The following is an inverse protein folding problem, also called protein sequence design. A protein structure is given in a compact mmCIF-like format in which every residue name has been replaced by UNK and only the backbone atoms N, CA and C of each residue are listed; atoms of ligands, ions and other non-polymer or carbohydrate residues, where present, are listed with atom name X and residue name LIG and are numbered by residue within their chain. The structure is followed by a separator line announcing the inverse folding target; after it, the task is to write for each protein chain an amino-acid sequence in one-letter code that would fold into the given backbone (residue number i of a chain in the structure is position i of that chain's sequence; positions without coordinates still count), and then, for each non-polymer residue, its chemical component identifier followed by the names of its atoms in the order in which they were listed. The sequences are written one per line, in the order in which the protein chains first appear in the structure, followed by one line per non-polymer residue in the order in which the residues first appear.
data_IF_609922104253
#
_entry.id   IF_609922104253
#
_cell.length_a   1.000
_cell.length_b   1.000
_cell.length_c   1.000
_cell.angle_alpha   90.00
_cell.angle_beta   90.00
_cell.angle_gamma   90.00
#
_symmetry.space_group_name_H-M   'P 1'
#
loop_
_entity.id
_entity.type
_entity.pdbx_description
1 polymer ?
#
# COMPACT_ATOMS: atom_id res chain seq x y z
N UNK A 1 28.93 -31.67 48.36
CA UNK A 1 29.79 -30.88 49.47
C UNK A 1 30.36 -29.65 49.57
N UNK A 2 30.33 -28.59 49.68
CA UNK A 2 30.67 -27.38 50.55
C UNK A 2 30.01 -26.21 50.15
N UNK A 3 29.52 -25.33 51.04
CA UNK A 3 28.79 -23.90 51.53
C UNK A 3 29.79 -22.73 51.41
N UNK A 4 30.13 -21.98 51.09
CA UNK A 4 30.60 -20.78 51.43
C UNK A 4 29.26 -19.71 50.95
N UNK A 5 29.26 -19.34 51.69
CA UNK A 5 29.03 -18.03 53.04
C UNK A 5 28.99 -16.39 52.35
N UNK A 6 28.19 -15.96 52.80
CA UNK A 6 27.48 -14.23 52.76
C UNK A 6 28.66 -13.46 53.14
N UNK A 7 29.12 -12.17 52.75
CA UNK A 7 29.03 -11.39 53.08
C UNK A 7 28.62 -9.75 52.81
N UNK A 8 27.82 -9.43 54.24
CA UNK A 8 27.24 -8.17 53.74
C UNK A 8 27.81 -7.15 54.18
N UNK A 9 28.51 -6.05 54.01
CA UNK A 9 29.32 -4.86 54.23
C UNK A 9 28.16 -3.83 54.44
N UNK A 10 28.17 -3.54 55.62
CA UNK A 10 27.34 -2.09 56.00
C UNK A 10 28.06 -1.04 56.35
N UNK A 11 27.77 0.36 55.42
CA UNK A 11 28.27 1.28 55.93
C UNK A 11 27.38 2.53 55.42
N UNK A 12 26.93 3.82 56.11
CA UNK A 12 27.35 4.32 57.03
C UNK A 12 26.52 5.99 55.95
N UNK A 13 25.65 6.10 57.63
CA UNK A 13 25.09 7.84 56.98
C UNK A 13 26.32 8.97 57.58
N UNK A 14 25.93 9.59 56.61
CA UNK A 14 26.81 11.04 56.74
C UNK A 14 25.63 12.37 56.48
N UNK A 15 24.83 12.79 57.48
CA UNK A 15 24.08 13.64 56.86
C UNK A 15 24.93 15.20 56.98
N UNK A 16 24.37 15.90 56.18
CA UNK A 16 24.90 17.38 55.89
C UNK A 16 24.03 18.08 55.28
N UNK A 17 23.08 18.92 55.93
CA UNK A 17 22.04 20.11 55.79
C UNK A 17 22.96 21.18 55.02
N UNK A 18 22.42 21.54 54.13
CA UNK A 18 22.83 22.95 53.63
C UNK A 18 21.22 23.41 52.80
N UNK A 19 20.77 24.53 53.76
CA UNK A 19 19.42 25.39 53.02
C UNK A 19 19.93 26.10 52.15
N UNK A 20 19.48 25.97 50.73
CA UNK A 20 19.24 26.78 49.80
C UNK A 20 17.99 27.41 49.91
N UNK A 21 17.49 28.88 49.47
CA UNK A 21 16.29 29.65 49.31
C UNK A 21 16.53 29.36 47.96
N UNK A 22 15.30 29.00 47.28
CA UNK A 22 15.21 28.80 45.62
C UNK A 22 13.27 29.23 45.63
N UNK A 23 13.97 30.35 44.95
CA UNK A 23 12.81 31.34 43.80
C UNK A 23 11.87 29.98 43.27
N UNK A 24 10.76 29.85 43.67
CA UNK A 24 9.60 29.33 42.78
C UNK A 24 9.00 30.25 41.64
N UNK A 25 9.87 30.31 40.92
CA UNK A 25 9.33 30.56 39.20
C UNK A 25 8.25 29.32 39.14
N UNK A 26 6.60 29.85 39.19
CA UNK A 26 5.57 29.39 38.65
C UNK A 26 5.67 29.66 37.12
N UNK A 27 6.44 28.65 35.84
CA UNK A 27 5.66 28.71 34.90
C UNK A 27 4.36 28.14 34.47
N UNK A 28 3.57 28.83 34.46
CA UNK A 28 2.18 28.11 34.15
C UNK A 28 2.06 27.92 32.75
N UNK A 29 2.62 26.92 32.25
CA UNK A 29 2.43 26.06 31.42
C UNK A 29 0.92 25.68 30.70
N UNK A 30 0.76 26.82 30.54
CA UNK A 30 -0.97 26.45 29.59
C UNK A 30 -0.59 26.01 28.31
N UNK A 31 -0.73 24.80 28.40
CA UNK A 31 -0.90 23.74 26.97
C UNK A 31 -2.21 24.41 26.51
N UNK A 32 -2.06 25.80 26.12
CA UNK A 32 -3.63 25.98 25.23
C UNK A 32 -3.48 24.98 24.17
N UNK A 33 -4.67 24.05 24.15
CA UNK A 33 -5.41 23.42 22.89
C UNK A 33 -5.21 24.51 21.82
N UNK A 34 -4.29 23.76 20.65
CA UNK A 34 -4.62 25.11 19.60
C UNK A 34 -5.60 25.07 18.68
N UNK A 35 -6.49 25.72 18.59
CA UNK A 35 -7.78 25.40 18.15
C UNK A 35 -7.45 24.77 16.84
N UNK A 36 -8.52 23.97 16.70
CA UNK A 36 -8.88 23.24 15.77
C UNK A 36 -9.14 23.67 14.42
N UNK A 37 -7.94 23.80 13.79
CA UNK A 37 -7.84 24.38 12.38
C UNK A 37 -9.15 23.63 11.50
N UNK A 38 -10.16 24.37 11.48
CA UNK A 38 -11.46 23.73 10.40
C UNK A 38 -10.89 24.17 9.15
N UNK A 39 -10.43 22.54 8.33
CA UNK A 39 -10.28 22.64 7.10
C UNK A 39 -11.50 23.52 6.54
N UNK A 40 -10.76 24.68 5.56
CA UNK A 40 -11.55 25.09 4.77
C UNK A 40 -12.40 24.43 3.84
N UNK A 41 -11.82 23.47 3.34
CA UNK A 41 -12.24 22.71 2.11
C UNK A 41 -12.19 21.32 2.35
N UNK A 42 -13.42 19.97 2.29
CA UNK A 42 -12.75 18.79 2.03
C UNK A 42 -11.60 18.07 1.51
N UNK A 43 -11.03 16.93 1.62
CA UNK A 43 -10.45 16.69 0.35
C UNK A 43 -10.99 15.65 -0.56
N UNK A 44 -10.14 15.95 -2.01
CA UNK A 44 -10.44 14.84 -2.89
C UNK A 44 -9.59 13.76 -3.24
N UNK A 45 -10.21 13.47 -4.35
CA UNK A 45 -9.55 11.57 -4.42
C UNK A 45 -7.97 12.38 -5.24
N UNK A 46 -7.67 13.10 -5.53
CA UNK A 46 -6.23 13.61 -5.92
C UNK A 46 -5.04 13.99 -4.45
N UNK A 47 -5.94 14.40 -3.54
CA UNK A 47 -5.50 14.58 -2.12
C UNK A 47 -4.61 13.34 -1.31
N UNK A 48 -5.76 12.28 -1.64
CA UNK A 48 -5.36 11.19 -0.87
C UNK A 48 -4.63 10.09 -1.59
N UNK A 49 -4.57 10.11 -2.96
CA UNK A 49 -3.91 9.08 -3.79
C UNK A 49 -3.16 10.09 -5.47
N UNK A 50 -1.96 10.27 -4.14
CA UNK A 50 -1.36 11.20 -4.99
C UNK A 50 -0.19 9.95 -5.97
N UNK A 51 -0.79 10.14 -7.29
CA UNK A 51 0.14 9.54 -8.22
C UNK A 51 1.37 10.73 -9.28
N UNK A 52 2.28 10.05 -9.23
CA UNK A 52 3.41 10.61 -9.61
C UNK A 52 3.51 10.03 -11.28
N UNK A 53 4.14 11.36 -11.93
CA UNK A 53 4.18 11.22 -13.30
C UNK A 53 5.55 10.32 -13.89
N UNK A 54 5.10 9.13 -15.07
CA UNK A 54 6.18 8.12 -15.18
C UNK A 54 7.69 9.16 -15.95
N UNK A 55 8.80 8.46 -15.69
CA UNK A 55 10.06 9.27 -15.91
C UNK A 55 10.27 8.82 -17.21
N UNK A 56 10.54 9.80 -18.24
CA UNK A 56 10.55 9.32 -19.76
C UNK A 56 11.87 9.57 -19.98
N UNK A 57 12.53 10.03 -19.02
CA UNK A 57 14.46 10.42 -19.49
C UNK A 57 14.52 10.37 -17.86
N UNK A 58 16.33 10.18 -17.97
CA UNK A 58 16.85 10.56 -16.80
C UNK A 58 16.84 11.88 -15.73
N UNK A 59 16.80 12.62 -16.45
CA UNK A 59 16.36 14.11 -15.57
C UNK A 59 14.92 14.23 -15.05
N UNK A 60 13.76 13.32 -15.30
CA UNK A 60 12.53 13.08 -14.34
C UNK A 60 13.10 12.99 -13.16
N UNK A 61 13.90 11.96 -13.22
CA UNK A 61 14.33 11.49 -11.87
C UNK A 61 14.83 12.48 -10.54
N UNK A 62 14.49 14.06 -11.53
CA UNK A 62 14.82 14.88 -10.02
C UNK A 62 13.55 15.41 -9.48
N UNK A 63 12.18 14.78 -10.09
CA UNK A 63 10.84 15.00 -10.21
C UNK A 63 10.49 13.72 -8.75
N UNK A 64 11.37 12.81 -8.88
CA UNK A 64 10.29 11.77 -7.92
C UNK A 64 11.18 11.93 -6.49
N UNK A 65 10.75 11.01 -5.64
CA UNK A 65 11.08 10.73 -4.49
C UNK A 65 11.82 8.98 -4.53
N UNK A 66 13.30 8.74 -4.57
CA UNK A 66 14.11 7.93 -4.20
C UNK A 66 13.57 6.89 -2.58
N UNK A 67 13.14 5.99 -3.24
CA UNK A 67 12.78 4.90 -1.87
C UNK A 67 14.41 5.16 -0.50
N UNK A 68 15.49 5.25 -1.05
CA UNK A 68 16.78 5.43 -0.48
C UNK A 68 17.20 6.96 0.46
N UNK A 69 16.75 7.62 -0.35
CA UNK A 69 16.42 8.81 0.67
C UNK A 69 14.94 9.35 1.49
N UNK A 70 14.22 8.08 2.13
CA UNK A 70 13.03 8.10 2.66
C UNK A 70 13.80 8.21 4.05
N UNK A 71 13.65 8.85 4.78
CA UNK A 71 14.08 8.33 6.34
C UNK A 71 13.17 8.86 7.30
N UNK A 72 12.98 8.13 8.54
CA UNK A 72 12.18 7.92 9.86
C UNK A 72 12.18 9.44 10.34
N UNK A 73 11.37 9.57 11.07
CA UNK A 73 11.49 11.47 11.86
C UNK A 73 12.92 10.80 13.17
N UNK A 74 13.34 12.47 12.99
CA UNK A 74 14.22 12.59 14.01
C UNK A 74 14.94 11.98 15.33
N UNK A 75 16.20 11.65 15.20
CA UNK A 75 17.14 11.14 16.41
C UNK A 75 17.68 10.10 15.97
N UNK A 76 18.08 9.45 14.80
CA UNK A 76 19.16 9.17 14.47
C UNK A 76 18.07 8.55 12.82
N UNK A 77 18.78 8.86 11.85
CA UNK A 77 17.97 9.11 10.68
C UNK A 77 18.38 7.72 10.01
N UNK A 78 16.79 6.77 10.09
CA UNK A 78 17.10 5.47 9.66
C UNK A 78 16.39 5.64 8.66
N UNK A 79 16.79 4.92 7.41
CA UNK A 79 15.86 5.03 6.24
C UNK A 79 14.66 3.66 6.47
N UNK A 80 13.59 4.28 6.27
CA UNK A 80 12.04 3.80 5.84
C UNK A 80 11.59 2.59 5.64
N UNK A 81 13.02 2.24 4.69
CA UNK A 81 13.13 0.46 4.48
C UNK A 81 14.38 0.18 4.31
N UNK A 82 14.97 -0.82 5.63
CA UNK A 82 16.49 -1.03 5.68
C UNK A 82 16.94 -1.89 4.50
N UNK A 83 18.39 -1.80 4.47
CA UNK A 83 18.72 -2.21 3.39
C UNK A 83 18.63 -4.06 3.88
N UNK A 84 18.70 -4.49 4.66
CA UNK A 84 18.24 -6.27 5.32
C UNK A 84 16.56 -6.17 4.82
N UNK A 85 15.35 -5.28 4.60
CA UNK A 85 13.74 -6.03 4.75
C UNK A 85 14.15 -5.50 3.28
N UNK A 86 14.86 -4.85 2.53
CA UNK A 86 15.27 -4.59 1.13
C UNK A 86 15.59 -5.76 0.09
N UNK A 87 16.77 -6.63 1.04
CA UNK A 87 17.50 -7.31 0.46
C UNK A 87 15.94 -9.10 0.68
N UNK A 88 15.31 -9.04 1.50
CA UNK A 88 14.31 -9.98 1.89
C UNK A 88 13.32 -9.70 0.82
N UNK A 89 13.05 -8.70 0.48
CA UNK A 89 12.07 -8.13 -0.02
C UNK A 89 12.37 -8.69 -1.71
N UNK A 90 13.27 -8.34 -1.80
CA UNK A 90 13.74 -9.34 -3.58
C UNK A 90 14.41 -10.49 -3.42
N UNK A 91 14.81 -11.43 -2.52
CA UNK A 91 14.60 -12.74 -2.24
C UNK A 91 13.26 -13.10 -1.99
N UNK A 92 12.19 -12.41 -1.46
CA UNK A 92 10.68 -13.31 -1.39
C UNK A 92 10.62 -12.81 -2.26
N UNK A 93 10.70 -12.33 -3.76
CA UNK A 93 9.95 -12.13 -5.06
C UNK A 93 10.65 -12.76 -5.58
N UNK A 94 11.69 -13.35 -5.38
CA UNK A 94 12.68 -14.26 -6.63
C UNK A 94 12.72 -16.38 -6.11
N UNK A 95 11.96 -15.67 -4.71
CA UNK A 95 11.68 -17.02 -4.13
C UNK A 95 10.48 -17.04 -2.89
N UNK A 96 9.76 -17.13 -3.65
CA UNK A 96 8.60 -16.73 -2.57
C UNK A 96 8.01 -18.18 -2.25
N UNK A 97 8.62 -19.03 -1.80
CA UNK A 97 8.52 -20.44 -1.05
C UNK A 97 8.42 -20.11 0.00
N UNK A 98 7.50 -20.68 1.18
CA UNK A 98 7.85 -20.96 2.65
C UNK A 98 7.62 -21.91 3.14
N UNK A 99 8.67 -22.25 4.10
CA UNK A 99 8.37 -23.48 5.15
C UNK A 99 7.36 -23.90 5.48
N UNK A 100 6.69 -25.16 5.37
CA UNK A 100 5.26 -25.60 5.35
C UNK A 100 4.37 -25.22 4.81
N UNK A 101 4.04 -24.78 3.96
CA UNK A 101 3.22 -23.66 3.35
C UNK A 101 3.31 -24.51 1.63
N UNK A 102 2.53 -25.30 1.44
CA UNK A 102 2.97 -26.08 -0.17
C UNK A 102 2.67 -24.66 -1.38
N UNK A 103 4.17 -23.98 -1.98
CA UNK A 103 3.60 -23.34 -3.31
C UNK A 103 3.39 -24.50 -4.49
N UNK A 104 2.26 -23.90 -4.77
CA UNK A 104 2.43 -24.90 -6.25
C UNK A 104 3.38 -24.81 -7.56
N UNK A 105 4.29 -24.73 -7.15
CA UNK A 105 5.45 -24.51 -8.19
C UNK A 105 5.34 -23.20 -9.11
N UNK A 106 5.09 -22.38 -7.73
CA UNK A 106 5.57 -20.63 -8.20
C UNK A 106 6.10 -20.59 -8.76
N UNK A 107 6.13 -20.07 -10.47
CA UNK A 107 7.28 -18.91 -10.97
C UNK A 107 7.25 -17.87 -10.35
N UNK A 108 8.76 -17.62 -10.53
CA UNK A 108 9.22 -16.43 -9.40
C UNK A 108 9.34 -15.23 -10.09
N UNK A 109 9.20 -14.24 -9.67
CA UNK A 109 10.28 -12.89 -10.34
C UNK A 109 11.20 -13.05 -10.62
N UNK A 110 11.56 -12.61 -11.83
CA UNK A 110 13.05 -12.57 -12.36
C UNK A 110 13.51 -11.16 -12.43
N UNK A 111 14.09 -10.78 -11.59
CA UNK A 111 14.40 -9.50 -11.30
C UNK A 111 16.52 -9.10 -11.70
N UNK A 112 16.42 -8.05 -12.55
CA UNK A 112 17.27 -8.06 -13.31
C UNK A 112 18.02 -7.35 -11.93
N UNK A 113 19.91 -7.50 -12.36
CA UNK A 113 20.53 -7.40 -11.04
C UNK A 113 20.33 -5.65 -10.83
N UNK A 114 20.49 -4.86 -11.82
CA UNK A 114 20.45 -3.15 -11.98
C UNK A 114 19.08 -2.74 -10.96
N UNK A 115 17.86 -4.01 -10.49
CA UNK A 115 16.91 -3.53 -9.83
C UNK A 115 17.02 -4.08 -8.65
N UNK A 116 18.04 -4.88 -8.30
CA UNK A 116 18.32 -5.43 -6.55
C UNK A 116 18.33 -4.34 -5.41
N UNK A 117 19.03 -3.05 -6.77
CA UNK A 117 19.25 -1.66 -5.50
C UNK A 117 18.48 -1.24 -5.02
N UNK A 118 18.22 -0.65 -3.92
CA UNK A 118 17.15 0.33 -3.58
C UNK A 118 17.17 1.41 -3.87
N UNK A 119 18.53 1.98 -4.39
CA UNK A 119 18.46 3.46 -4.96
C UNK A 119 18.25 3.16 -6.85
N UNK A 120 17.83 2.02 -7.38
CA UNK A 120 16.98 2.32 -7.93
C UNK A 120 15.18 2.50 -8.16
N UNK A 121 14.59 2.58 -7.22
CA UNK A 121 13.40 2.73 -6.52
C UNK A 121 13.12 3.93 -6.46
N UNK A 122 11.85 4.04 -6.91
CA UNK A 122 11.23 5.37 -7.00
C UNK A 122 10.07 5.75 -6.34
N UNK A 123 9.44 6.27 -5.40
CA UNK A 123 7.68 6.33 -5.47
C UNK A 123 7.02 6.50 -6.07
N UNK A 124 6.45 5.44 -6.91
CA UNK A 124 5.25 6.05 -8.22
C UNK A 124 3.85 6.72 -7.84
N UNK A 125 3.45 6.03 -6.56
CA UNK A 125 2.56 6.89 -6.02
C UNK A 125 1.65 6.15 -4.20
N UNK A 126 1.35 7.25 -3.67
CA UNK A 126 0.66 7.31 -2.25
C UNK A 126 -0.27 7.44 -2.27
N UNK A 127 -0.90 6.01 -1.70
CA UNK A 127 -2.56 5.98 -1.05
C UNK A 127 -2.72 5.90 0.29
N UNK A 128 -3.59 7.23 1.06
CA UNK A 128 -3.90 7.42 2.57
C UNK A 128 -5.09 6.49 2.45
N UNK A 129 -5.01 5.51 3.28
CA UNK A 129 -5.93 4.62 3.68
C UNK A 129 -6.56 4.65 5.29
N UNK A 130 -7.39 4.97 5.58
CA UNK A 130 -7.85 5.47 7.04
C UNK A 130 -8.42 3.81 7.67
N UNK A 131 -8.53 2.90 6.41
CA UNK A 131 -9.18 1.34 7.00
C UNK A 131 -9.32 0.51 6.53
N UNK A 132 -7.89 -0.08 5.93
CA UNK A 132 -7.71 -1.28 5.19
C UNK A 132 -7.93 -2.62 6.67
N UNK A 133 -8.65 -3.59 5.70
CA UNK A 133 -9.00 -4.02 4.67
C UNK A 133 -10.33 -3.23 3.99
N UNK A 134 -11.13 -2.35 4.88
CA UNK A 134 -12.36 -1.99 4.06
C UNK A 134 -12.68 -1.47 4.97
N UNK A 135 -13.78 -0.12 4.38
CA UNK A 135 -14.24 1.15 5.24
C UNK A 135 -15.62 0.56 5.66
N UNK A 136 -16.34 -1.28 5.22
CA UNK A 136 -17.50 -1.39 5.61
C UNK A 136 -18.06 -1.54 6.73
N UNK A 137 -19.01 -1.20 7.57
CA UNK A 137 -19.43 -1.65 8.80
C UNK A 137 -18.90 -3.38 8.72
N UNK A 138 -20.06 -4.22 8.13
CA UNK A 138 -19.09 -5.51 8.13
C UNK A 138 -17.82 -5.65 8.42
N UNK A 139 -16.97 -5.26 7.44
CA UNK A 139 -16.15 -5.77 7.51
C UNK A 139 -15.22 -4.73 8.67
N UNK A 140 -15.18 -3.46 9.19
CA UNK A 140 -14.77 -2.84 10.45
C UNK A 140 -14.88 -3.79 11.85
N UNK A 141 -16.74 -4.28 11.59
CA UNK A 141 -16.85 -5.04 12.81
C UNK A 141 -16.14 -6.31 12.43
N UNK A 142 -15.28 -6.90 11.90
CA UNK A 142 -14.86 -8.07 11.80
C UNK A 142 -13.33 -7.70 12.44
N UNK A 143 -12.44 -6.97 11.00
CA UNK A 143 -11.12 -6.83 10.85
C UNK A 143 -10.94 -5.72 12.21
N UNK A 144 -11.75 -4.85 12.53
CA UNK A 144 -11.24 -3.63 12.88
C UNK A 144 -10.79 -2.44 11.59
N UNK A 145 -9.98 -1.38 12.33
CA UNK A 145 -9.38 -0.78 11.28
C UNK A 145 -8.09 -0.40 11.58
N UNK A 146 -7.72 -0.51 10.19
CA UNK A 146 -6.20 -0.38 10.12
C UNK A 146 -5.72 0.77 9.16
N UNK A 147 -5.59 1.99 9.49
CA UNK A 147 -4.78 3.32 9.28
C UNK A 147 -3.92 2.71 8.45
N UNK A 148 -3.71 3.22 7.40
CA UNK A 148 -2.35 3.28 6.50
C UNK A 148 -2.02 4.25 5.03
N UNK A 149 -0.79 4.01 5.12
CA UNK A 149 0.22 4.70 4.19
C UNK A 149 0.60 3.82 3.51
N UNK A 150 0.49 3.94 2.41
CA UNK A 150 0.63 2.61 1.28
C UNK A 150 1.52 3.43 0.01
N UNK A 151 3.04 3.32 0.28
CA UNK A 151 3.74 3.81 -0.84
C UNK A 151 3.63 2.51 -2.05
N UNK A 152 3.62 2.93 -3.27
CA UNK A 152 3.80 2.75 -4.66
C UNK A 152 4.98 2.81 -4.98
N UNK A 153 6.00 1.89 -5.13
CA UNK A 153 7.14 1.58 -5.99
C UNK A 153 7.73 1.00 -6.46
N UNK A 154 8.62 1.86 -7.79
CA UNK A 154 9.20 0.98 -8.93
C UNK A 154 10.24 1.22 -9.54
N UNK A 155 11.31 -0.13 -10.11
CA UNK A 155 12.54 0.50 -10.38
C UNK A 155 12.71 0.87 -11.98
N UNK A 156 13.57 1.96 -11.64
CA UNK A 156 14.19 2.95 -12.79
C UNK A 156 15.37 2.65 -12.97
N UNK A 157 15.87 2.37 -14.16
CA UNK A 157 17.15 2.11 -14.20
C UNK A 157 17.73 3.55 -15.10
N UNK A 158 18.85 3.24 -15.39
CA UNK A 158 19.52 4.16 -16.41
C UNK A 158 21.09 3.79 -16.49
N UNK A 159 21.14 2.73 -17.69
CA UNK A 159 22.35 2.03 -17.83
C UNK A 159 23.23 1.67 -19.58
N UNK A 160 23.80 0.95 -19.77
CA UNK A 160 24.26 0.86 -20.99
C UNK A 160 23.08 0.23 -21.94
N UNK A 161 22.04 -0.57 -21.56
CA UNK A 161 20.07 -0.41 -21.83
C UNK A 161 19.74 0.45 -22.32
N UNK A 162 20.15 1.57 -21.60
CA UNK A 162 19.04 3.39 -21.86
C UNK A 162 18.37 3.29 -20.36
N UNK A 163 17.52 4.05 -20.33
CA UNK A 163 16.66 4.58 -19.69
C UNK A 163 15.42 3.55 -19.25
N UNK A 164 14.68 2.82 -18.39
CA UNK A 164 13.95 2.38 -18.37
C UNK A 164 13.34 2.02 -16.71
N UNK A 165 11.86 1.92 -17.36
CA UNK A 165 11.18 1.48 -16.07
C UNK A 165 10.63 0.77 -16.09
N UNK A 166 10.59 -0.16 -14.97
CA UNK A 166 10.99 -1.74 -15.22
C UNK A 166 9.37 -2.34 -14.76
N UNK A 167 9.01 -3.27 -14.98
CA UNK A 167 7.54 -3.48 -15.26
C UNK A 167 7.26 -4.37 -13.27
N UNK A 168 8.22 -4.53 -12.90
CA UNK A 168 8.29 -4.79 -11.33
C UNK A 168 7.73 -3.78 -10.43
N UNK A 169 6.85 -4.05 -9.80
CA UNK A 169 6.24 -3.09 -8.63
C UNK A 169 6.06 -3.64 -7.30
N UNK A 170 6.74 -2.52 -6.37
CA UNK A 170 6.30 -2.96 -4.69
C UNK A 170 5.34 -1.89 -4.18
N UNK A 171 4.38 -2.46 -3.22
CA UNK A 171 3.91 -1.97 -2.09
C UNK A 171 4.55 -1.46 -0.96
N UNK A 172 4.84 -0.50 -0.24
CA UNK A 172 5.32 -0.88 1.27
C UNK A 172 3.93 0.13 2.09
N UNK A 173 3.47 -0.54 2.81
CA UNK A 173 2.40 -0.45 3.72
C UNK A 173 2.93 -0.31 5.35
N UNK A 174 2.47 1.34 5.56
CA UNK A 174 2.81 1.49 6.63
C UNK A 174 1.24 1.90 7.79
N UNK A 175 1.28 1.12 8.85
CA UNK A 175 0.06 0.51 9.31
C UNK A 175 0.02 1.80 10.87
N UNK A 176 -1.04 2.32 11.19
CA UNK A 176 -1.30 3.27 12.50
C UNK A 176 -2.32 2.52 13.15
N UNK A 177 -1.31 1.75 14.14
CA UNK A 177 -2.31 1.36 14.97
C UNK A 177 -2.24 1.28 16.82
N UNK A 178 -2.58 1.82 17.48
CA UNK A 178 -2.21 1.92 18.89
C UNK A 178 -1.06 0.79 19.56
N UNK A 179 -1.69 -0.88 18.46
CA UNK A 179 -0.76 -2.18 19.41
C UNK A 179 0.00 -2.41 18.11
N UNK A 180 0.96 -3.12 18.60
CA UNK A 180 1.54 -3.98 17.36
C UNK A 180 0.61 -4.74 16.48
N UNK A 181 0.70 -5.34 15.39
CA UNK A 181 0.00 -6.26 14.60
C UNK A 181 -0.11 -7.71 15.03
N UNK A 182 -0.93 -8.10 15.61
CA UNK A 182 -1.04 -9.51 16.89
C UNK A 182 -0.52 -10.39 15.86
N UNK A 183 0.25 -11.35 15.98
CA UNK A 183 0.75 -12.21 15.35
C UNK A 183 -0.40 -13.00 15.09
N UNK A 184 -0.02 -13.14 13.99
CA UNK A 184 -0.84 -14.49 12.86
C UNK A 184 -1.20 -15.86 12.90
N UNK A 185 -0.72 -15.99 14.38
CA UNK A 185 -0.58 -17.44 14.81
C UNK A 185 -1.58 -18.18 15.63
N UNK A 186 -1.49 -19.21 15.11
CA UNK A 186 -2.95 -19.92 15.73
C UNK A 186 -4.37 -19.99 15.42
N UNK A 187 -5.32 -20.79 15.88
CA UNK A 187 -6.83 -20.83 15.68
C UNK A 187 -7.32 -19.90 16.47
N UNK A 188 -6.70 -18.26 16.68
CA UNK A 188 -7.86 -17.32 17.57
C UNK A 188 -8.65 -17.30 16.66
N UNK A 189 -9.55 -16.26 17.00
CA UNK A 189 -10.21 -15.33 15.80
C UNK A 189 -9.28 -14.40 15.73
N UNK A 190 -9.34 -13.77 14.10
CA UNK A 190 -8.49 -12.50 13.62
C UNK A 190 -8.63 -11.45 14.45
N UNK A 191 -7.28 -10.72 14.85
CA UNK A 191 -7.56 -9.90 15.96
C UNK A 191 -7.96 -8.40 15.37
N UNK A 192 -8.69 -7.75 16.31
CA UNK A 192 -9.13 -6.53 15.21
C UNK A 192 -7.90 -5.86 15.55
N UNK A 193 -7.56 -4.95 14.77
CA UNK A 193 -7.07 -3.71 14.61
C UNK A 193 -7.68 -2.31 15.51
N UNK A 194 -6.74 -2.13 16.13
CA UNK A 194 -6.47 -0.92 16.68
C UNK A 194 -6.43 0.29 16.51
N UNK A 195 -6.90 1.42 15.87
CA UNK A 195 -6.58 2.60 15.00
C UNK A 195 -6.16 3.80 15.75
N UNK A 196 -5.24 4.09 15.38
CA UNK A 196 -4.31 5.47 15.76
C UNK A 196 -4.55 6.74 15.10
N UNK A 197 -6.35 6.80 15.84
CA UNK A 197 -6.68 7.95 15.08
C UNK A 197 -5.89 9.20 14.85
N UNK A 198 -5.57 9.57 16.21
CA UNK A 198 -4.50 10.57 16.54
C UNK A 198 -3.62 10.87 15.56
N UNK A 199 -2.54 10.20 15.44
CA UNK A 199 -1.56 10.50 14.51
C UNK A 199 -2.24 10.16 13.18
N UNK A 200 -3.30 9.12 12.68
CA UNK A 200 -3.25 9.19 11.46
C UNK A 200 -4.33 10.60 10.94
N UNK A 201 -5.09 11.36 12.24
CA UNK A 201 -5.60 13.11 11.34
C UNK A 201 -4.56 13.75 11.72
N UNK A 202 -3.11 13.72 12.36
CA UNK A 202 -2.36 14.68 11.72
C UNK A 202 -1.36 14.55 10.21
N UNK A 203 -2.14 13.42 9.86
CA UNK A 203 -1.23 13.25 8.67
C UNK A 203 -2.48 13.97 7.62
N UNK A 204 -3.75 13.55 7.79
CA UNK A 204 -4.79 14.07 7.75
C UNK A 204 -4.88 15.38 6.80
N UNK A 205 -4.69 16.45 8.32
CA UNK A 205 -4.41 17.50 8.76
C UNK A 205 -2.91 18.38 7.49
N UNK A 206 -1.94 17.64 7.35
CA UNK A 206 -0.64 17.96 6.98
C UNK A 206 -0.72 17.75 5.41
N UNK A 207 -2.05 16.71 5.06
CA UNK A 207 -1.71 16.89 3.66
C UNK A 207 -2.94 18.10 3.25
N UNK A 208 -4.14 18.28 4.10
CA UNK A 208 -5.15 19.40 3.52
C UNK A 208 -3.87 20.43 3.75
N UNK A 209 -3.38 21.14 4.41
CA UNK A 209 -2.14 22.15 4.59
C UNK A 209 -1.45 22.16 3.38
N UNK A 210 -1.27 20.64 2.69
CA UNK A 210 -0.55 21.04 1.74
C UNK A 210 -0.89 20.87 0.11
N UNK A 211 -1.89 20.22 0.07
CA UNK A 211 -2.93 21.08 -0.37
C UNK A 211 -3.51 22.46 -0.76
N UNK A 212 -3.56 22.97 0.31
CA UNK A 212 -4.26 24.41 0.74
C UNK A 212 -2.82 25.21 0.07
N UNK A 213 -1.51 24.97 0.57
CA UNK A 213 -0.46 25.48 -0.05
C UNK A 213 -0.05 25.40 -1.62
N UNK A 214 -0.90 23.98 -2.20
CA UNK A 214 -0.32 24.06 -3.45
C UNK A 214 -1.21 25.05 -4.58
N UNK A 215 -2.95 25.12 -3.76
CA UNK A 215 -3.78 26.04 -4.44
C UNK A 215 -3.47 27.99 -4.31
N UNK A 216 -2.51 27.93 -3.22
CA UNK A 216 -2.41 29.53 -3.25
C UNK A 216 -0.86 29.28 -3.95
N UNK A 217 -0.73 28.68 -4.86
CA UNK A 217 0.72 29.09 -5.63
C UNK A 217 1.83 29.22 -4.75
N UNK A 218 2.19 28.32 -3.73
CA UNK A 218 3.56 28.16 -3.10
C UNK A 218 4.47 27.47 -3.56
N UNK A 219 4.08 26.58 -4.45
CA UNK A 219 4.87 25.63 -4.80
C UNK A 219 5.05 26.23 -6.44
N UNK A 220 4.88 27.12 -7.19
CA UNK A 220 4.39 27.49 -8.31
C UNK A 220 3.00 28.02 -9.28
N UNK A 221 3.71 29.05 -9.87
CA UNK A 221 1.85 29.70 -10.53
C UNK A 221 0.98 28.34 -11.48
N UNK A 222 0.62 26.82 -10.73
CA UNK A 222 0.11 26.11 -11.22
C UNK A 222 -1.32 26.33 -10.86
N UNK A 223 -1.93 26.76 -11.96
CA UNK A 223 -3.78 26.01 -11.55
C UNK A 223 -3.58 25.19 -11.43
N UNK A 224 -4.19 24.84 -9.49
CA UNK A 224 -4.29 23.29 -9.48
C UNK A 224 -5.77 23.22 -9.30
N UNK A 225 -6.55 22.48 -9.94
CA UNK A 225 -8.03 21.94 -9.72
C UNK A 225 -7.53 20.51 -9.10
N UNK A 226 -7.71 20.38 -8.09
CA UNK A 226 -7.79 19.46 -6.71
C UNK A 226 -9.22 18.47 -6.89
N UNK A 227 -9.94 19.32 -7.22
CA UNK A 227 -11.47 18.70 -7.94
C UNK A 227 -11.52 17.94 -9.01
N UNK A 228 -11.85 16.89 -9.16
CA UNK A 228 -12.04 16.11 -11.04
C UNK A 228 -11.16 14.83 -10.75
N UNK A 229 -11.34 13.82 -11.45
CA UNK A 229 -11.52 12.73 -11.92
C UNK A 229 -9.86 12.74 -11.81
N UNK A 230 -9.47 11.38 -11.06
CA UNK A 230 -8.13 10.69 -10.47
C UNK A 230 -7.00 10.83 -11.97
N UNK A 231 -6.18 11.39 -11.70
CA UNK A 231 -4.31 11.50 -12.92
C UNK A 231 -3.71 11.27 -12.14
N UNK A 232 -2.03 12.07 -12.49
CA UNK A 232 -0.97 11.87 -12.29
C UNK A 232 -1.33 13.50 -11.36
N UNK A 233 -0.60 13.48 -10.26
CA UNK A 233 -0.83 14.62 -9.73
C UNK A 233 -0.42 15.97 -10.12
N UNK A 234 -1.57 17.27 -10.12
CA UNK A 234 -1.30 18.26 -11.03
C UNK A 234 0.20 19.24 -10.22
N UNK A 235 0.27 19.11 -9.03
CA UNK A 235 1.72 19.56 -8.46
C UNK A 235 2.73 18.55 -8.60
N UNK A 236 2.85 17.39 -9.07
CA UNK A 236 3.96 16.77 -9.53
C UNK A 236 4.26 17.16 -11.28
N UNK A 237 3.98 17.66 -11.62
CA UNK A 237 3.67 18.33 -12.84
C UNK A 237 4.56 20.08 -12.94
N UNK A 238 5.34 19.88 -14.49
CA UNK A 238 5.67 21.31 -14.63
C UNK A 238 7.23 21.86 -13.91
N UNK A 239 6.52 23.59 -13.49
CA UNK A 239 7.63 24.18 -12.44
C UNK A 239 6.90 23.39 -10.81
N UNK A 240 6.25 23.31 -10.80
CA UNK A 240 5.84 22.86 -9.55
C UNK A 240 6.30 21.66 -8.65
N UNK A 241 7.11 20.93 -9.62
CA UNK A 241 6.99 19.30 -9.40
C UNK A 241 8.07 19.44 -8.61
N UNK A 242 9.30 19.78 -8.64
CA UNK A 242 10.13 19.89 -7.60
C UNK A 242 9.84 20.21 -5.72
N UNK A 243 9.29 21.42 -5.78
CA UNK A 243 9.21 21.91 -4.60
C UNK A 243 7.95 21.02 -4.02
N UNK A 244 6.70 20.97 -4.63
CA UNK A 244 6.30 20.18 -3.94
C UNK A 244 5.74 18.71 -3.92
N UNK A 245 6.95 17.52 -4.92
CA UNK A 245 7.82 16.67 -4.36
C UNK A 245 8.64 16.20 -3.16
N UNK A 246 9.55 17.99 -2.56
CA UNK A 246 9.98 17.81 -1.92
C UNK A 246 9.39 18.13 -0.47
N UNK A 247 7.93 19.08 -0.49
CA UNK A 247 7.35 18.86 0.48
C UNK A 247 6.32 17.69 0.59
N UNK A 248 6.24 16.82 -0.45
CA UNK A 248 5.61 15.48 -0.01
C UNK A 248 6.77 14.55 0.90
N UNK A 249 8.02 15.00 0.21
CA UNK A 249 9.16 13.82 0.91
C UNK A 249 9.29 14.57 2.22
N UNK A 250 8.59 15.25 2.83
CA UNK A 250 9.01 16.03 3.92
C UNK A 250 7.85 15.74 5.09
N UNK A 251 6.86 15.40 4.27
CA UNK A 251 5.23 14.90 4.80
C UNK A 251 6.15 13.54 5.23
N UNK A 252 6.06 12.51 4.22
CA UNK A 252 6.57 11.07 4.83
C UNK A 252 7.52 10.96 5.67
N UNK A 253 8.13 11.76 5.59
CA UNK A 253 9.64 11.61 6.89
C UNK A 253 9.16 11.85 8.02
N UNK A 254 8.13 13.10 8.32
CA UNK A 254 7.48 13.26 9.57
C UNK A 254 6.96 12.17 10.19
N UNK A 255 5.95 11.52 9.21
CA UNK A 255 4.92 10.41 10.10
C UNK A 255 5.36 9.12 9.82
N UNK A 256 5.81 8.37 8.84
CA UNK A 256 6.62 6.91 8.22
C UNK A 256 8.06 7.15 9.58
N UNK A 257 7.57 5.85 10.37
CA UNK A 257 9.31 5.26 10.45
C UNK A 257 9.06 3.24 10.13
N UNK A 258 10.55 3.12 10.35
CA UNK A 258 10.68 1.76 9.67
C UNK A 258 9.44 0.86 11.05
N UNK A 259 9.34 1.25 11.87
CA UNK A 259 8.60 0.64 13.10
C UNK A 259 6.93 0.36 12.74
N UNK A 260 6.42 1.04 11.78
CA UNK A 260 5.56 0.99 10.99
C UNK A 260 5.23 0.15 9.56
N UNK A 261 6.33 0.37 9.17
CA UNK A 261 6.28 -0.82 8.24
C UNK A 261 5.76 -2.60 8.48
N UNK A 262 4.81 -2.55 8.05
CA UNK A 262 4.25 -3.90 8.48
C UNK A 262 4.17 -4.88 7.51
N UNK A 263 3.80 -4.18 6.26
CA UNK A 263 3.45 -5.43 5.28
C UNK A 263 3.84 -4.59 3.69
N UNK A 264 4.47 -5.69 3.06
CA UNK A 264 4.95 -5.49 1.83
C UNK A 264 4.25 -6.48 0.75
N UNK A 265 4.43 -6.09 -0.59
CA UNK A 265 4.01 -6.60 -2.11
C UNK A 265 4.87 -6.52 -2.91
N UNK A 266 5.07 -7.24 -4.05
CA UNK A 266 5.29 -7.24 -5.14
C UNK A 266 4.90 -7.57 -5.88
N UNK A 267 4.59 -6.96 -7.15
CA UNK A 267 4.50 -7.84 -8.34
C UNK A 267 5.27 -7.52 -9.63
N UNK A 268 5.74 -8.36 -10.48
CA UNK A 268 6.70 -8.34 -11.87
C UNK A 268 6.21 -9.68 -12.16
N UNK A 269 7.34 -9.90 -13.36
CA UNK A 269 7.38 -10.72 -14.45
C UNK A 269 8.26 -11.77 -14.15
N UNK A 270 7.84 -13.07 -14.69
CA UNK A 270 8.89 -14.43 -14.78
C UNK A 270 8.77 -14.97 -16.63
N UNK A 271 9.85 -14.13 -17.15
CA UNK A 271 9.77 -13.96 -18.49
C UNK A 271 9.41 -15.41 -19.24
N UNK A 272 9.26 -15.06 -20.27
CA UNK A 272 8.59 -14.22 -21.00
C UNK A 272 6.88 -14.39 -20.80
N UNK A 273 6.35 -14.64 -19.40
CA UNK A 273 5.26 -14.55 -18.47
C UNK A 273 5.29 -15.38 -17.67
N UNK A 274 4.30 -16.04 -16.75
CA UNK A 274 3.13 -14.47 -16.31
C UNK A 274 3.48 -13.80 -15.74
N UNK A 275 2.62 -12.94 -14.78
CA UNK A 275 2.57 -11.97 -13.76
C UNK A 275 2.67 -12.65 -12.45
N UNK A 276 3.58 -12.29 -11.92
CA UNK A 276 3.38 -12.90 -10.04
C UNK A 276 3.53 -11.67 -9.21
N UNK A 277 3.03 -12.22 -8.17
CA UNK A 277 2.07 -11.53 -6.87
C UNK A 277 2.70 -12.14 -6.02
N UNK A 278 3.55 -11.76 -4.56
CA UNK A 278 3.90 -12.01 -3.76
C UNK A 278 3.21 -10.99 -2.63
N UNK A 279 2.90 -11.60 -1.40
CA UNK A 279 2.37 -10.70 -0.38
C UNK A 279 3.41 -11.12 0.96
N UNK A 280 3.69 -10.03 1.42
CA UNK A 280 4.82 -10.16 2.39
C UNK A 280 4.46 -10.01 3.95
N UNK A 281 4.58 -10.49 5.05
CA UNK A 281 4.41 -9.57 6.59
C UNK A 281 5.56 -9.57 7.06
N UNK A 282 5.91 -8.20 7.75
CA UNK A 282 6.91 -8.34 8.57
C UNK A 282 6.53 -9.18 10.22
N UNK A 283 7.10 -10.14 10.72
CA UNK A 283 7.04 -10.57 12.01
C UNK A 283 7.93 -10.67 12.83
N UNK A 284 7.54 -9.91 13.99
CA UNK A 284 8.55 -9.91 15.18
C UNK A 284 10.18 -10.41 15.05
N UNK A 285 11.17 -10.60 14.81
CA UNK A 285 12.46 -11.58 15.37
C UNK A 285 12.74 -12.56 13.55
N UNK A 286 11.17 -12.47 12.87
CA UNK A 286 11.64 -13.48 11.63
C UNK A 286 11.80 -12.57 10.28
N UNK A 287 11.88 -11.33 10.98
CA UNK A 287 11.65 -10.27 9.50
C UNK A 287 10.60 -10.38 8.32
N UNK A 288 10.95 -9.85 7.34
CA UNK A 288 9.81 -10.06 6.18
C UNK A 288 9.35 -11.38 5.47
N UNK A 289 8.55 -12.18 5.68
CA UNK A 289 8.17 -13.25 5.44
C UNK A 289 7.03 -13.28 4.54
N UNK A 290 7.11 -14.37 3.25
CA UNK A 290 5.48 -14.34 2.27
C UNK A 290 4.76 -14.67 3.07
N UNK A 291 3.46 -14.21 2.73
CA UNK A 291 2.26 -14.43 3.58
C UNK A 291 1.24 -15.01 2.45
N UNK A 292 0.54 -16.33 2.38
CA UNK A 292 -0.47 -16.52 1.67
C UNK A 292 -1.33 -16.12 1.21
N UNK A 293 -2.29 -15.13 0.36
CA UNK A 293 -3.53 -14.86 -0.46
C UNK A 293 -4.73 -15.75 -0.50
N UNK A 294 -5.61 -15.55 -0.58
CA UNK A 294 -6.90 -16.24 -1.04
C UNK A 294 -6.24 -16.55 -2.72
N UNK A 295 -6.38 -17.67 -3.52
CA UNK A 295 -6.47 -18.11 -4.50
C UNK A 295 -7.47 -18.95 -4.74
N UNK A 296 -7.91 -19.37 -5.94
CA UNK A 296 -8.91 -21.08 -6.58
C UNK A 296 -8.79 -21.84 -5.68
N UNK A 297 -7.29 -22.40 -5.10
CA UNK A 297 -6.97 -23.73 -5.21
C UNK A 297 -6.89 -23.86 -3.84
N UNK A 298 -7.14 -22.62 -2.71
CA UNK A 298 -6.83 -22.29 -1.42
C UNK A 298 -6.03 -21.50 -1.28
N UNK A 299 -5.00 -21.26 -0.69
CA UNK A 299 -3.81 -19.98 -0.08
C UNK A 299 -2.68 -19.75 -1.40
N UNK A 300 -2.02 -19.50 -1.52
CA UNK A 300 -0.64 -19.61 -1.96
C UNK A 300 0.34 -18.22 -1.72
N UNK A 301 1.48 -18.38 -1.19
CA UNK A 301 2.47 -17.24 -1.08
C UNK A 301 2.84 -16.25 -2.51
N UNK A 302 2.71 -16.82 -3.49
CA UNK A 302 2.95 -16.55 -5.28
C UNK A 302 1.20 -16.95 -5.71
N UNK A 303 0.95 -15.57 -6.53
CA UNK A 303 -0.71 -15.65 -7.81
C UNK A 303 -0.36 -15.60 -8.84
N UNK A 304 -0.49 -16.17 -9.68
CA UNK A 304 -0.25 -16.23 -11.22
C UNK A 304 -1.05 -15.61 -12.32
N UNK A 305 -1.18 -14.41 -13.25
CA UNK A 305 -1.36 -14.51 -14.36
C UNK A 305 -0.82 -14.71 -15.70
N UNK A 306 -1.51 -14.85 -16.84
CA UNK A 306 -1.09 -15.55 -17.71
C UNK A 306 -1.80 -14.66 -18.96
N UNK A 307 -1.71 -14.16 -20.03
CA UNK A 307 -2.54 -13.99 -21.51
C UNK A 307 -2.14 -15.30 -22.31
N UNK A 308 -0.62 -15.35 -22.54
CA UNK A 308 -0.53 -16.10 -23.44
C UNK A 308 0.20 -17.27 -22.94
N UNK A 309 -0.69 -18.50 -23.06
CA UNK A 309 -0.56 -19.64 -22.75
C UNK A 309 -1.66 -20.69 -22.68
N UNK A 310 -1.35 -22.11 -22.55
CA UNK A 310 -2.26 -22.78 -22.22
C UNK A 310 -2.81 -23.08 -20.16
N UNK A 311 -1.77 -22.07 -19.35
CA UNK A 311 -2.41 -22.12 -18.08
C UNK A 311 -2.71 -21.28 -17.96
N UNK A 312 -3.73 -20.86 -17.40
CA UNK A 312 -4.02 -19.61 -16.69
C UNK A 312 -4.55 -19.89 -15.33
N UNK A 313 -3.91 -19.57 -14.72
CA UNK A 313 -3.94 -19.90 -13.17
C UNK A 313 -4.47 -18.48 -12.37
N UNK A 314 -5.56 -18.53 -12.88
CA UNK A 314 -6.40 -17.25 -12.42
C UNK A 314 -6.69 -17.29 -11.31
N UNK A 315 -6.99 -16.97 -10.04
CA UNK A 315 -7.45 -17.34 -8.49
C UNK A 315 -8.77 -16.58 -8.45
N UNK A 316 -9.54 -17.52 -7.95
CA UNK A 316 -10.95 -16.83 -7.38
C UNK A 316 -10.70 -16.19 -6.07
N UNK A 317 -11.74 -15.23 -6.13
CA UNK A 317 -12.02 -14.62 -4.64
C UNK A 317 -12.65 -16.20 -3.62
N UNK A 318 -11.96 -16.27 -2.66
CA UNK A 318 -11.78 -17.71 -1.93
C UNK A 318 -13.35 -16.95 -0.90
N UNK A 319 -14.28 -18.18 -0.96
CA UNK A 319 -15.62 -17.99 0.00
C UNK A 319 -15.45 -19.33 1.08
N UNK A 320 -15.82 -18.52 1.96
CA UNK A 320 -16.21 -19.56 3.47
C UNK A 320 -16.00 -20.77 3.27
N UNK A 321 -15.09 -21.56 3.90
CA UNK A 321 -14.72 -22.78 4.09
C UNK A 321 -14.39 -23.99 3.23
N UNK A 322 -13.68 -23.35 1.75
CA UNK A 322 -13.11 -24.42 0.64
C UNK A 322 -11.81 -25.02 0.84
N UNK A 323 -11.00 -24.39 2.10
CA UNK A 323 -10.06 -24.79 2.40
C UNK A 323 -9.21 -24.41 4.12
N UNK A 324 -9.87 -25.30 5.10
CA UNK A 324 -8.94 -24.87 6.01
C UNK A 324 -7.90 -25.70 6.30
N UNK A 325 -6.67 -24.98 5.87
CA UNK A 325 -5.13 -26.05 5.75
C UNK A 325 -5.19 -25.77 7.16
N UNK A 326 -4.92 -24.20 7.88
CA UNK A 326 -4.62 -24.27 8.82
C UNK A 326 -5.74 -23.63 9.59
N UNK A 327 -5.77 -23.38 11.27
CA UNK A 327 -6.35 -22.31 11.79
C UNK A 327 -6.54 -20.78 11.46
N UNK A 328 -5.22 -20.36 11.48
CA UNK A 328 -4.83 -19.30 11.29
C UNK A 328 -4.59 -19.18 9.91
N UNK A 329 -5.41 -19.59 8.73
CA UNK A 329 -5.46 -19.60 7.12
C UNK A 329 -6.96 -19.84 7.47
N UNK A 330 -7.62 -20.02 8.35
CA UNK A 330 -9.16 -20.22 8.44
C UNK A 330 -9.88 -18.74 8.73
N UNK A 331 -9.01 -18.45 9.75
CA UNK A 331 -9.35 -17.09 10.19
C UNK A 331 -8.88 -15.91 9.04
N UNK A 332 -8.29 -16.00 7.99
CA UNK A 332 -8.03 -15.47 6.96
C UNK A 332 -9.00 -15.47 5.57
N UNK A 333 -9.43 -17.05 6.01
CA UNK A 333 -10.79 -17.33 4.66
C UNK A 333 -12.23 -17.09 5.06
N UNK A 334 -12.10 -16.81 6.29
CA UNK A 334 -13.71 -16.53 7.00
C UNK A 334 -14.02 -14.81 7.06
N UNK A 335 -13.60 -14.78 6.08
CA UNK A 335 -14.35 -12.91 6.43
C UNK A 335 -15.91 -13.00 6.58
N UNK A 336 -16.89 -12.89 7.45
CA UNK A 336 -18.20 -12.57 7.06
C UNK A 336 -18.21 -11.55 5.32
N UNK A 337 -18.39 -12.52 4.47
CA UNK A 337 -18.36 -11.95 3.61
C UNK A 337 -20.35 -11.56 3.32
N UNK A 338 -20.33 -10.64 2.90
CA UNK A 338 -21.93 -10.24 2.85
C UNK A 338 -22.67 -11.20 2.30
N UNK A 339 -23.72 -11.32 2.31
CA UNK A 339 -24.64 -12.43 2.14
C UNK A 339 -24.54 -13.02 0.47
N UNK A 340 -23.98 -11.58 -0.40
CA UNK A 340 -24.13 -11.82 -1.76
C UNK A 340 -23.11 -13.39 -1.91
N UNK A 341 -23.54 -13.92 -3.07
CA UNK A 341 -23.01 -15.13 -3.56
C UNK A 341 -21.86 -14.68 -4.22
N UNK A 342 -20.71 -14.86 -3.89
CA UNK A 342 -19.77 -14.63 -4.30
C UNK A 342 -19.19 -15.85 -4.82
N UNK A 343 -19.19 -16.86 -4.92
CA UNK A 343 -18.71 -18.31 -5.03
C UNK A 343 -19.16 -18.29 -6.30
N UNK A 344 -17.39 -17.94 -7.23
CA UNK A 344 -17.16 -18.12 -8.41
C UNK A 344 -17.08 -16.79 -8.98
N UNK A 345 -16.59 -15.86 -8.77
CA UNK A 345 -16.33 -14.26 -9.09
C UNK A 345 -15.05 -14.02 -9.36
N UNK A 346 -14.38 -14.18 -10.08
CA UNK A 346 -13.16 -13.80 -10.51
C UNK A 346 -13.00 -13.59 -11.96
N UNK A 347 -11.79 -12.87 -12.02
CA UNK A 347 -11.59 -12.40 -13.51
C UNK A 347 -11.16 -13.63 -13.99
N UNK A 348 -10.49 -14.45 -13.80
CA UNK A 348 -11.20 -16.03 -14.58
C UNK A 348 -12.09 -16.55 -15.11
N UNK A 349 -12.98 -15.90 -14.34
CA UNK A 349 -14.88 -16.38 -15.10
C UNK A 349 -15.06 -15.57 -16.24
N UNK A 350 -13.88 -14.64 -16.93
CA UNK A 350 -14.97 -13.71 -17.96
C UNK A 350 -12.93 -13.45 -19.25
N UNK A 351 -11.98 -14.22 -19.00
CA UNK A 351 -10.98 -14.09 -19.82
C UNK A 351 -11.28 -14.85 -21.01
N UNK A 352 -12.27 -15.99 -20.99
CA UNK A 352 -12.88 -16.82 -22.67
C UNK A 352 -13.59 -15.41 -22.92
N UNK A 353 -13.37 -15.50 -24.24
CA UNK A 353 -13.83 -14.41 -25.41
C UNK A 353 -15.36 -14.81 -25.68
N UNK A 354 -15.86 -15.84 -24.92
CA UNK A 354 -17.49 -15.96 -25.25
C UNK A 354 -18.23 -15.47 -24.27
N UNK A 355 -17.51 -15.09 -23.18
CA UNK A 355 -18.34 -14.60 -21.89
C UNK A 355 -19.00 -13.89 -22.07
N UNK A 356 -20.55 -13.08 -22.04
CA UNK A 356 -21.39 -12.30 -22.32
C UNK A 356 -20.96 -10.92 -21.58
N UNK A 357 -21.03 -9.73 -22.09
CA UNK A 357 -20.52 -8.91 -21.23
C UNK A 357 -21.40 -8.42 -19.97
N UNK A 358 -22.71 -8.73 -20.03
CA UNK A 358 -23.55 -8.88 -18.62
C UNK A 358 -22.67 -9.41 -17.76
N UNK A 359 -22.21 -10.94 -17.90
CA UNK A 359 -21.68 -11.48 -17.07
C UNK A 359 -20.04 -11.34 -16.79
N UNK A 360 -19.18 -10.21 -17.89
CA UNK A 360 -18.57 -9.58 -17.43
C UNK A 360 -18.43 -8.45 -15.99
N UNK A 361 -19.74 -7.66 -16.67
CA UNK A 361 -20.32 -6.80 -15.88
C UNK A 361 -20.46 -6.91 -14.37
N UNK A 362 -20.86 -7.89 -14.36
CA UNK A 362 -21.65 -8.39 -13.15
C UNK A 362 -20.45 -8.94 -12.00
N UNK A 363 -19.18 -9.82 -12.33
CA UNK A 363 -17.80 -9.85 -11.70
C UNK A 363 -17.29 -8.67 -11.47
N UNK A 364 -17.15 -7.63 -12.38
CA UNK A 364 -16.15 -7.04 -12.67
C UNK A 364 -16.44 -5.92 -11.48
N UNK A 365 -17.80 -5.84 -10.71
CA UNK A 365 -18.92 -4.47 -10.32
C UNK A 365 -18.28 -4.91 -9.12
N UNK A 366 -18.58 -6.34 -8.82
CA UNK A 366 -18.15 -7.05 -7.17
C UNK A 366 -16.82 -6.81 -6.91
N UNK A 367 -16.08 -6.75 -7.86
CA UNK A 367 -14.66 -7.01 -7.85
C UNK A 367 -14.03 -5.46 -7.17
N UNK A 368 -14.65 -4.51 -8.02
CA UNK A 368 -14.03 -3.01 -8.01
C UNK A 368 -14.93 -2.26 -6.63
N UNK A 369 -16.00 -3.02 -6.35
CA UNK A 369 -17.17 -2.50 -4.99
C UNK A 369 -16.00 -2.71 -3.63
N UNK A 370 -15.22 -1.94 -2.76
CA UNK A 370 -13.75 -2.17 -1.77
C UNK A 370 -15.00 -2.39 -0.86
N UNK A 371 -16.35 -2.55 -1.20
CA UNK A 371 -17.29 -2.79 0.47
C UNK A 371 -17.32 -4.27 0.35
N UNK A 372 -17.36 -4.90 -0.65
CA UNK A 372 -17.72 -6.14 -1.36
C UNK A 372 -16.47 -7.37 -1.23
N UNK A 373 -15.29 -6.92 -1.80
CA UNK A 373 -14.32 -6.87 -2.34
C UNK A 373 -12.66 -6.55 -1.25
N UNK A 374 -11.70 -7.51 -0.97
CA UNK A 374 -11.15 -6.95 -0.16
C UNK A 374 -9.89 -8.07 -0.12
N UNK A 375 -8.57 -7.69 0.77
CA UNK A 375 -7.77 -8.48 0.29
C UNK A 375 -8.05 -9.85 1.05
N UNK A 376 -8.44 -10.16 2.11
CA UNK A 376 -9.00 -11.54 2.62
C UNK A 376 -10.07 -12.11 1.85
N UNK A 377 -10.91 -11.89 0.65
CA UNK A 377 -11.87 -12.34 -0.19
C UNK A 377 -11.62 -12.25 -1.58
N UNK A 378 -10.28 -11.32 -1.96
CA UNK A 378 -10.30 -11.57 -3.40
C UNK A 378 -8.95 -11.36 -3.86
N UNK A 379 -8.57 -12.47 -4.49
CA UNK A 379 -7.26 -12.81 -5.20
C UNK A 379 -6.45 -11.58 -5.89
N UNK A 380 -5.39 -11.07 -5.70
CA UNK A 380 -3.95 -10.41 -6.53
C UNK A 380 -4.68 -10.00 -7.56
N UNK A 381 -4.79 -11.15 -8.66
CA UNK A 381 -5.13 -11.31 -10.12
C UNK A 381 -6.40 -10.48 -10.81
N UNK A 382 -7.33 -11.13 -9.40
CA UNK A 382 -8.68 -10.25 -9.53
C UNK A 382 -8.84 -8.88 -9.70
N UNK A 383 -7.86 -8.37 -8.57
CA UNK A 383 -7.84 -7.31 -8.12
C UNK A 383 -6.89 -6.23 -9.13
N UNK A 384 -6.08 -7.07 -9.47
CA UNK A 384 -5.37 -6.40 -10.74
C UNK A 384 -5.95 -6.31 -12.46
N UNK A 385 -6.86 -7.03 -12.62
CA UNK A 385 -7.22 -7.20 -13.73
C UNK A 385 -8.77 -6.41 -14.70
N UNK A 386 -9.17 -6.35 -13.06
CA UNK A 386 -11.23 -5.98 -13.27
C UNK A 386 -10.95 -4.97 -14.01
N UNK A 387 -10.19 -3.71 -14.36
CA UNK A 387 -10.33 -2.83 -15.59
C UNK A 387 -9.77 -2.66 -16.73
N UNK A 388 -8.61 -3.50 -16.65
CA UNK A 388 -7.88 -3.97 -18.12
C UNK A 388 -8.22 -4.85 -18.92
N UNK A 389 -9.10 -5.59 -18.51
CA UNK A 389 -9.68 -6.62 -19.44
C UNK A 389 -10.94 -6.07 -20.08
N UNK A 390 -11.62 -5.66 -19.25
CA UNK A 390 -13.16 -5.31 -19.77
C UNK A 390 -12.59 -3.78 -20.49
N UNK A 391 -12.37 -2.97 -20.45
CA UNK A 391 -11.77 -2.34 -21.50
C UNK A 391 -11.36 -2.33 -22.83
N UNK A 392 -9.92 -3.57 -22.54
CA UNK A 392 -9.36 -3.84 -23.97
C UNK A 392 -10.68 -4.65 -24.57
N UNK A 393 -10.74 -5.50 -24.50
CA UNK A 393 -12.37 -5.87 -24.76
C UNK A 393 -13.54 -5.64 -25.47
N UNK A 394 -13.52 -4.28 -25.16
CA UNK A 394 -14.31 -3.09 -25.43
C UNK A 394 -15.95 -3.86 -24.53
N UNK A 395 -15.96 -4.06 -23.70
CA UNK A 395 -17.37 -4.77 -22.62
C UNK A 395 -18.02 -3.67 -23.58
N UNK A 396 -19.33 -3.56 -23.16
CA UNK A 396 -20.71 -2.96 -23.88
C UNK A 396 -21.15 -2.32 -22.08
N UNK A 397 -21.10 -1.05 -22.19
CA UNK A 397 -21.56 -0.37 -21.09
C UNK A 397 -20.38 -0.43 -19.64
N UNK A 398 -19.30 -1.10 -20.29
CA UNK A 398 -18.14 -0.71 -18.92
C UNK A 398 -17.57 0.74 -19.11
N UNK A 399 -17.96 1.24 -17.77
CA UNK A 399 -17.25 2.73 -17.11
C UNK A 399 -15.97 2.62 -15.99
N UNK A 400 -15.56 3.48 -16.30
CA UNK A 400 -14.27 4.01 -15.02
C UNK A 400 -14.95 5.46 -14.43
N UNK A 401 -15.79 5.96 -13.86
CA UNK A 401 -16.07 6.83 -13.34
C UNK A 401 -15.12 7.52 -12.08
N UNK A 402 -14.90 8.37 -12.22
CA UNK A 402 -13.86 9.43 -11.64
C UNK A 402 -12.38 9.22 -11.69
N UNK A 403 -11.81 8.61 -13.03
CA UNK A 403 -10.65 8.68 -13.37
C UNK A 403 -10.51 9.47 -14.92
N UNK A 404 -9.50 10.30 -14.66
CA UNK A 404 -9.33 10.41 -16.65
C UNK A 404 -9.31 8.95 -16.88
N UNK A 405 -9.68 9.57 -18.81
CA UNK A 405 -9.32 8.40 -19.83
C UNK A 405 -7.61 8.24 -19.80
N UNK A 406 -7.04 9.39 -19.96
CA UNK A 406 -5.72 9.02 -20.61
C UNK A 406 -4.84 8.03 -19.48
N UNK A 407 -5.03 7.95 -18.48
CA UNK A 407 -4.52 7.01 -17.22
C UNK A 407 -5.48 5.64 -17.12
N UNK A 408 -6.09 5.46 -17.66
CA UNK A 408 -6.94 3.86 -17.89
C UNK A 408 -5.93 3.41 -18.39
N UNK A 409 -6.03 1.82 -18.01
CA UNK A 409 -5.47 1.01 -18.98
C UNK A 409 -6.18 0.58 -20.01
N UNK A 410 -4.71 0.69 -21.08
CA UNK A 410 -4.60 0.54 -22.95
C UNK A 410 -4.63 -0.27 -22.98
N UNK A 411 -3.77 -1.84 -22.36
CA UNK A 411 -3.50 -3.17 -22.40
C UNK A 411 -3.61 -3.88 -21.94
N UNK A 412 -3.97 -5.01 -22.12
CA UNK A 412 -4.97 -6.32 -21.39
C UNK A 412 -3.75 -6.91 -20.34
N UNK A 413 -2.35 -6.60 -20.98
CA UNK A 413 -0.99 -7.20 -19.79
C UNK A 413 -1.27 -5.97 -18.72
N UNK A 414 -1.66 -4.26 -18.82
CA UNK A 414 -2.00 -3.64 -17.58
C UNK A 414 -2.31 -3.95 -16.34
N UNK A 415 -1.36 -4.69 -15.89
CA UNK A 415 -2.22 -4.94 -14.30
C UNK A 415 -1.64 -3.82 -12.89
N UNK A 416 -1.00 -2.69 -13.52
CA UNK A 416 -1.44 -1.41 -12.85
C UNK A 416 -2.94 -1.34 -12.47
N UNK A 417 -2.55 -1.31 -10.68
CA UNK A 417 -3.90 -0.77 -10.27
C UNK A 417 -3.98 1.08 -9.57
N UNK A 418 -2.25 1.25 -9.69
CA UNK A 418 -2.42 2.63 -9.15
C UNK A 418 -0.52 2.74 -9.42
N UNK A 419 -0.14 3.37 -10.31
CA UNK A 419 1.35 3.13 -10.79
C UNK A 419 1.94 3.24 -12.23
N UNK A 420 2.86 3.13 -12.54
CA UNK A 420 3.43 3.36 -13.86
C UNK A 420 3.71 1.93 -14.37
N UNK A 421 2.62 1.71 -15.93
CA UNK A 421 3.23 0.67 -16.52
C UNK A 421 3.88 0.91 -17.75
N UNK A 422 5.05 0.33 -17.81
CA UNK A 422 5.99 0.33 -19.25
C UNK A 422 5.80 -0.86 -20.24
N UNK A 423 5.11 -0.04 -21.36
CA UNK A 423 4.53 -0.90 -22.24
C UNK A 423 5.42 -2.04 -23.33
N UNK A 424 5.82 -3.37 -22.44
CA UNK A 424 7.11 -3.88 -23.00
C UNK A 424 6.50 -4.91 -23.96
N UNK A 425 5.60 -4.94 -24.79
CA UNK A 425 5.29 -5.32 -26.04
C UNK A 425 5.03 -4.52 -27.15
N UNK A 426 4.95 -3.38 -26.52
CA UNK A 426 4.97 -2.73 -27.99
C UNK A 426 5.84 -1.70 -28.18
N UNK A 427 6.59 -1.36 -27.06
CA UNK A 427 8.04 -0.66 -26.55
C UNK A 427 7.27 0.97 -26.39
N UNK A 428 8.12 1.77 -25.98
CA UNK A 428 7.20 3.37 -25.86
C UNK A 428 7.94 3.91 -23.90
N UNK A 429 7.25 4.73 -23.95
CA UNK A 429 7.33 5.05 -22.46
C UNK A 429 6.59 4.71 -21.41
N UNK A 430 6.79 4.26 -20.35
CA UNK A 430 6.05 4.05 -19.15
C UNK A 430 4.67 5.03 -19.40
N UNK A 431 3.52 4.56 -18.98
CA UNK A 431 2.32 5.51 -18.63
C UNK A 431 1.50 5.01 -17.24
N UNK A 432 1.25 6.31 -16.68
CA UNK A 432 0.65 6.54 -15.42
C UNK A 432 -0.79 5.86 -15.78
N UNK A 433 -1.04 5.18 -14.43
CA UNK A 433 -2.58 3.96 -14.77
C UNK A 433 -3.16 4.41 -13.19
N UNK A 434 -4.45 4.34 -13.72
CA UNK A 434 -5.25 4.24 -12.58
C UNK A 434 -6.36 3.39 -12.66
N UNK A 435 -6.71 2.17 -11.87
CA UNK A 435 -7.80 1.48 -12.28
C UNK A 435 -9.36 1.64 -11.69
N UNK A 436 -10.50 1.18 -12.12
CA UNK A 436 -11.53 1.58 -11.78
C UNK A 436 -11.85 0.71 -9.87
N UNK A 437 -10.68 -0.30 -9.32
CA UNK A 437 -10.88 -0.80 -8.28
C UNK A 437 -10.15 0.74 -7.41
N UNK A 438 -9.25 1.29 -7.68
CA UNK A 438 -8.06 2.23 -6.77
C UNK A 438 -8.94 3.44 -7.26
N UNK A 439 -10.15 3.81 -8.12
CA UNK A 439 -11.01 4.86 -7.69
C UNK A 439 -12.02 5.02 -6.79
N UNK A 440 -12.34 3.56 -7.02
CA UNK A 440 -13.85 3.52 -5.57
C UNK A 440 -13.18 3.26 -4.16
N UNK A 441 -12.06 2.37 -3.88
CA UNK A 441 -11.35 3.15 -2.64
C UNK A 441 -11.28 4.32 -1.96
N UNK A 442 -10.42 4.88 -3.33
CA UNK A 442 -10.20 6.15 -2.86
C UNK A 442 -11.17 7.04 -2.83
N UNK A 443 -12.87 7.08 -3.44
CA UNK A 443 -13.67 7.52 -3.05
C UNK A 443 -14.52 7.34 -1.96
N UNK A 444 -14.61 6.00 -1.14
CA UNK A 444 -14.82 5.45 -0.31
C UNK A 444 -13.91 5.99 1.27
N UNK A 445 -13.07 6.37 0.65
CA UNK A 445 -11.51 6.89 1.78
C UNK A 445 -11.84 8.71 1.51
N UNK A 446 -12.37 9.00 0.75
CA UNK A 446 -12.30 10.49 0.84
C UNK A 446 -13.32 11.11 1.88
N UNK A 447 -14.39 10.05 1.12
CA UNK A 447 -16.32 10.12 1.88
C UNK A 447 -16.03 9.73 3.65
N UNK A 448 -14.90 9.04 4.10
CA UNK A 448 -14.94 8.27 5.19
C UNK A 448 -13.71 9.70 6.05
N UNK A 449 -12.80 9.93 5.32
CA UNK A 449 -12.25 11.19 5.98
C UNK A 449 -12.67 12.68 5.97
N UNK A 450 -13.66 12.97 5.59
CA UNK A 450 -14.41 13.99 4.61
C UNK A 450 -15.24 13.99 6.35
N UNK A 451 -16.12 13.06 6.43
CA UNK A 451 -17.21 12.98 7.30
C UNK A 451 -16.84 12.75 9.09
N UNK A 452 -15.73 11.39 9.10
CA UNK A 452 -15.97 10.89 10.30
C UNK A 452 -14.44 11.32 10.63
N UNK A 453 -13.18 11.49 10.08
CA UNK A 453 -12.21 12.59 10.61
C UNK A 453 -11.89 14.07 10.74
N UNK A 454 -12.46 14.56 9.59
CA UNK A 454 -12.29 16.27 9.29
C UNK A 454 -12.95 17.04 10.15
N UNK A 455 -14.51 16.41 10.35
CA UNK A 455 -15.54 16.88 10.66
C UNK A 455 -15.91 16.88 12.53
N UNK A 456 -15.44 15.89 13.09
CA UNK A 456 -15.46 15.32 14.47
C UNK A 456 -13.97 16.66 15.68
#
# INVERSE_FOLDING_TARGET
MAKGAIRRSKFGRLFTSLSAAGLLFAVASGAGKAPAQTLSKPLSANDVSILFPPPKVPADLAGLVAVSDLVGPTGAPQRLLSDEDFARFIANAEHPEREGVPDSGARRIQLPDSVKKIDAWFVAGIRIDPGAPGLSADVIAQFGRQPQIRLIIQPVTNGPQGFKVHDTAGHLIFSFNLEPDPPLDGCAPFPRFKPDDEAFKAIVRDIAALRDQLAAGKFGNVKVSTAGDMNVHPGLVGASAKPFRDAIKALLEKHLSPQRLNTMAVMGISPPEPWVFVSMLRVPKAGLIPVPGPTLDGLHAAQMFSIVGETHVVPRPVTNNENPVTCRHAALQNPPLPPTDRKGVSTADFIDANVPSSRVLEIVNVIADARKSHFFNTDCVSCHTETAQPLTRKVQNFTVPGVNRAVLPKEDWNVRNFGWFPSFLHGGPAAATITRRAAAETADVVTFINSQLLNK
#
